data_IF_160410694521
#
_entry.id   IF_160410694521
#
_cell.length_a   1.000
_cell.length_b   1.000
_cell.length_c   1.000
_cell.angle_alpha   90.00
_cell.angle_beta   90.00
_cell.angle_gamma   90.00
#
_symmetry.space_group_name_H-M   'P 1'
#
loop_
_entity.id
_entity.type
_entity.pdbx_description
1 polymer ?
#
# COMPACT_ATOMS: atom_id res chain seq x y z
N UNK A 1 30.77 18.64 -4.51
CA UNK A 1 31.82 17.40 -4.20
C UNK A 1 32.59 17.27 -3.38
N UNK A 2 33.55 16.24 -3.28
CA UNK A 2 34.99 16.25 -2.75
C UNK A 2 35.94 16.61 -3.89
N UNK A 3 37.02 17.46 -3.67
CA UNK A 3 37.97 17.27 -4.51
C UNK A 3 39.35 15.96 -4.31
N UNK A 4 40.09 15.95 -5.12
CA UNK A 4 40.91 14.82 -4.77
C UNK A 4 41.89 14.98 -3.26
N UNK A 5 41.95 16.58 -3.38
CA UNK A 5 43.10 16.41 -2.12
C UNK A 5 42.24 16.37 -0.89
N UNK A 6 40.72 16.55 -0.69
CA UNK A 6 39.99 16.73 0.27
C UNK A 6 39.41 15.07 0.70
N UNK A 7 39.73 14.36 -0.74
CA UNK A 7 39.63 12.34 -0.36
C UNK A 7 41.14 12.09 0.04
N UNK A 8 42.02 12.49 -0.18
CA UNK A 8 43.33 12.22 0.17
C UNK A 8 43.63 12.21 1.61
N UNK A 9 43.18 13.57 2.14
CA UNK A 9 43.05 13.94 3.34
C UNK A 9 42.16 13.28 4.57
N UNK A 10 40.77 12.94 3.98
CA UNK A 10 40.14 12.35 4.84
C UNK A 10 40.36 10.77 4.62
N UNK A 11 41.30 10.16 3.96
CA UNK A 11 41.64 8.58 4.02
C UNK A 11 42.84 8.67 5.32
N UNK A 12 43.54 9.44 4.96
CA UNK A 12 45.11 9.73 6.06
C UNK A 12 43.99 10.22 7.59
N UNK A 13 42.74 11.07 7.71
CA UNK A 13 42.08 11.01 8.96
C UNK A 13 41.72 9.37 9.05
N UNK A 14 41.33 8.40 8.49
CA UNK A 14 40.61 7.67 8.66
C UNK A 14 41.70 6.09 8.90
N UNK A 15 42.82 6.62 9.11
CA UNK A 15 43.92 5.44 8.35
C UNK A 15 43.51 4.34 7.63
N UNK A 16 42.89 4.87 6.55
CA UNK A 16 43.00 3.93 5.14
C UNK A 16 43.82 4.30 3.99
N UNK A 17 45.00 3.44 4.22
CA UNK A 17 45.86 2.39 3.86
C UNK A 17 45.87 1.96 2.23
N UNK A 18 44.73 1.81 2.31
CA UNK A 18 44.61 1.28 1.02
C UNK A 18 44.46 2.12 -0.69
N UNK A 19 44.50 1.24 -1.91
CA UNK A 19 44.48 2.50 -2.82
C UNK A 19 42.97 2.95 -2.98
N UNK A 20 42.58 3.64 -4.12
CA UNK A 20 41.14 4.08 -4.48
C UNK A 20 40.38 2.87 -5.11
N UNK A 21 39.51 2.45 -4.60
CA UNK A 21 38.29 1.10 -5.18
C UNK A 21 39.54 -0.25 -4.63
N UNK A 22 39.97 -0.07 -3.98
CA UNK A 22 40.87 -1.03 -3.02
C UNK A 22 40.02 -1.44 -1.68
N UNK A 23 39.86 -2.91 -1.93
CA UNK A 23 38.95 -3.04 -0.40
C UNK A 23 39.39 -4.35 0.03
N UNK A 24 40.17 -4.44 1.51
CA UNK A 24 41.33 -5.77 1.36
C UNK A 24 39.85 -7.24 1.62
N UNK A 25 40.76 -8.23 1.79
CA UNK A 25 39.87 -9.53 1.78
C UNK A 25 39.34 -9.85 2.79
N UNK A 26 39.77 -9.32 4.26
CA UNK A 26 39.62 -9.32 5.42
C UNK A 26 37.95 -8.26 5.57
N UNK A 27 38.00 -7.24 4.93
CA UNK A 27 36.83 -6.43 5.11
C UNK A 27 35.55 -7.33 4.06
N UNK A 28 35.88 -8.17 2.88
CA UNK A 28 35.15 -8.66 1.88
C UNK A 28 34.58 -9.77 3.01
N UNK A 29 35.52 -10.71 3.45
CA UNK A 29 34.87 -11.66 4.32
C UNK A 29 34.18 -11.44 5.33
N UNK A 30 34.50 -10.44 6.17
CA UNK A 30 33.53 -9.72 7.36
C UNK A 30 31.95 -9.36 6.69
N UNK A 31 31.39 -8.96 5.35
CA UNK A 31 31.05 -8.53 4.96
C UNK A 31 30.37 -9.78 3.88
N UNK A 32 30.79 -10.79 4.07
CA UNK A 32 30.03 -12.14 2.97
C UNK A 32 29.25 -12.97 3.99
N UNK A 33 27.93 -12.25 3.29
CA UNK A 33 26.81 -13.34 4.43
C UNK A 33 26.17 -14.39 3.11
N UNK A 34 26.84 -14.63 1.96
CA UNK A 34 26.65 -15.86 1.34
C UNK A 34 26.19 -17.44 1.90
N UNK A 35 27.36 -18.01 2.77
CA UNK A 35 26.93 -19.23 3.47
C UNK A 35 25.36 -18.81 4.63
N UNK A 36 25.27 -17.88 5.19
CA UNK A 36 24.34 -17.33 6.45
C UNK A 36 22.89 -17.41 5.74
N UNK A 37 23.55 -16.37 4.66
CA UNK A 37 22.10 -16.71 3.26
C UNK A 37 21.66 -17.94 3.15
N UNK A 38 22.89 -18.67 2.89
CA UNK A 38 22.20 -19.83 2.23
C UNK A 38 21.30 -20.70 3.08
N UNK A 39 21.97 -20.66 4.38
CA UNK A 39 21.16 -21.21 5.72
C UNK A 39 19.86 -20.98 5.83
N UNK A 40 19.62 -19.63 5.39
CA UNK A 40 18.40 -19.20 5.67
C UNK A 40 17.55 -19.48 4.69
N UNK A 41 18.08 -19.49 3.46
CA UNK A 41 16.78 -20.00 2.41
C UNK A 41 16.67 -21.61 2.29
N UNK A 42 17.77 -22.17 2.73
CA UNK A 42 17.50 -24.06 3.27
C UNK A 42 16.17 -23.74 4.12
N UNK A 43 16.59 -23.19 5.19
CA UNK A 43 15.57 -22.91 6.54
C UNK A 43 13.75 -22.81 5.42
N UNK A 44 13.94 -21.63 5.24
CA UNK A 44 12.89 -21.18 4.58
C UNK A 44 12.38 -22.18 3.29
N UNK A 45 12.97 -22.70 2.70
CA UNK A 45 12.68 -23.70 1.58
C UNK A 45 11.82 -25.25 2.39
N UNK A 46 12.51 -25.61 3.17
CA UNK A 46 12.11 -26.64 4.29
C UNK A 46 10.71 -26.72 5.06
N UNK A 47 10.60 -25.26 5.55
CA UNK A 47 9.26 -24.92 6.21
C UNK A 47 8.30 -24.54 5.18
N UNK A 48 8.49 -24.20 3.99
CA UNK A 48 7.42 -24.20 2.80
C UNK A 48 7.01 -25.52 2.21
N UNK A 49 7.98 -26.35 2.05
CA UNK A 49 7.58 -27.61 2.14
C UNK A 49 7.09 -28.44 3.44
N UNK A 50 7.80 -28.58 4.03
CA UNK A 50 6.80 -28.44 5.49
C UNK A 50 4.91 -28.22 5.52
N UNK A 51 4.98 -26.78 5.38
CA UNK A 51 3.04 -26.17 4.72
C UNK A 51 3.14 -26.79 4.00
N UNK A 52 3.54 -27.23 2.42
CA UNK A 52 2.70 -27.96 1.49
C UNK A 52 2.21 -29.14 1.76
N UNK A 53 3.01 -29.96 2.79
CA UNK A 53 2.66 -31.34 3.11
C UNK A 53 1.48 -31.09 4.36
N UNK A 54 2.04 -30.38 5.00
CA UNK A 54 0.42 -29.77 6.38
C UNK A 54 -0.70 -29.70 6.15
N UNK A 55 -0.37 -28.31 5.31
CA UNK A 55 -1.18 -27.26 5.04
C UNK A 55 -1.71 -26.96 3.68
N UNK A 56 -1.71 -27.38 2.80
CA UNK A 56 -1.84 -27.15 1.25
C UNK A 56 -2.38 -25.68 1.08
N UNK A 57 -3.83 -25.55 1.64
CA UNK A 57 -4.62 -24.72 1.69
C UNK A 57 -3.88 -22.88 2.10
N UNK A 58 -3.14 -23.25 2.67
CA UNK A 58 -2.26 -22.23 3.65
C UNK A 58 -1.06 -22.07 2.39
N UNK A 59 -0.86 -23.35 1.68
CA UNK A 59 0.72 -22.84 1.21
C UNK A 59 0.27 -22.01 0.09
N UNK A 60 -0.65 -22.44 -0.74
CA UNK A 60 -1.29 -22.23 -1.53
C UNK A 60 -1.81 -20.33 -1.57
N UNK A 61 -2.11 -20.41 -0.32
CA UNK A 61 -2.69 -18.87 0.21
C UNK A 61 -1.12 -17.72 -0.42
N UNK A 62 -0.09 -18.68 0.69
CA UNK A 62 1.21 -17.88 1.00
C UNK A 62 2.23 -17.86 -0.73
N UNK A 63 1.98 -19.02 -1.30
CA UNK A 63 2.39 -18.83 -2.72
C UNK A 63 1.53 -17.32 -3.54
N UNK A 64 0.63 -17.55 -3.75
CA UNK A 64 -0.27 -16.21 -3.66
C UNK A 64 -0.26 -15.03 -3.65
N UNK A 65 -0.50 -14.59 -2.27
CA UNK A 65 0.28 -13.66 -1.47
C UNK A 65 1.53 -12.65 -2.16
N UNK A 66 2.34 -13.91 -1.96
CA UNK A 66 3.97 -13.62 -2.35
C UNK A 66 4.49 -12.91 -4.12
N UNK A 67 3.02 -13.87 -4.60
CA UNK A 67 2.78 -13.74 -6.15
C UNK A 67 2.10 -12.79 -6.49
N UNK A 68 1.55 -11.99 -5.59
CA UNK A 68 0.67 -10.52 -5.76
C UNK A 68 -0.38 -10.88 -6.45
N UNK A 69 -1.21 -12.53 -6.68
CA UNK A 69 -2.55 -12.49 -7.73
C UNK A 69 -3.75 -12.51 -6.87
N UNK A 70 -4.58 -12.32 -7.50
CA UNK A 70 -5.73 -12.25 -6.84
C UNK A 70 -6.42 -13.63 -6.77
N UNK A 71 -6.98 -13.60 -6.17
CA UNK A 71 -7.90 -15.09 -6.08
C UNK A 71 -8.18 -15.28 -7.52
N UNK A 72 -8.45 -16.89 -8.04
CA UNK A 72 -9.05 -17.37 -9.27
C UNK A 72 -10.56 -16.93 -9.61
N UNK A 73 -11.11 -17.11 -8.48
CA UNK A 73 -12.58 -16.82 -8.65
C UNK A 73 -12.77 -15.14 -8.40
N UNK A 74 -11.85 -14.10 -8.33
CA UNK A 74 -12.29 -12.78 -7.71
C UNK A 74 -13.01 -12.28 -8.95
N UNK A 75 -12.82 -11.86 -10.01
CA UNK A 75 -13.51 -11.36 -11.13
C UNK A 75 -14.94 -12.09 -11.27
N UNK A 76 -15.03 -13.47 -11.23
CA UNK A 76 -16.59 -13.74 -11.37
C UNK A 76 -17.48 -13.47 -10.32
N UNK A 77 -16.79 -13.00 -9.25
CA UNK A 77 -17.41 -13.02 -7.87
C UNK A 77 -17.54 -11.63 -7.71
N UNK A 78 -17.01 -10.70 -8.38
CA UNK A 78 -17.22 -9.11 -8.42
C UNK A 78 -17.73 -8.71 -9.66
N UNK A 79 -18.20 -9.81 -10.85
CA UNK A 79 -19.64 -9.68 -11.38
C UNK A 79 -20.49 -9.96 -10.67
N UNK A 80 -20.73 -11.03 -9.96
CA UNK A 80 -22.44 -11.48 -9.65
C UNK A 80 -22.60 -9.53 -8.42
N UNK A 81 -21.24 -9.61 -8.01
CA UNK A 81 -21.26 -8.56 -7.13
C UNK A 81 -21.38 -7.10 -7.60
N UNK A 82 -21.43 -6.62 -8.83
CA UNK A 82 -21.75 -5.80 -9.97
C UNK A 82 -23.01 -6.10 -10.21
N UNK A 83 -23.34 -7.31 -10.73
CA UNK A 83 -25.00 -7.49 -10.83
C UNK A 83 -25.65 -7.13 -9.98
N UNK A 84 -25.49 -7.33 -8.92
CA UNK A 84 -26.76 -6.81 -7.38
C UNK A 84 -26.36 -5.89 -7.50
N UNK A 85 -25.44 -5.05 -7.75
CA UNK A 85 -25.40 -3.24 -7.79
C UNK A 85 -26.37 -2.75 -8.26
N UNK A 86 -26.48 -3.40 -9.68
CA UNK A 86 -27.14 -2.61 -10.70
C UNK A 86 -28.92 -2.78 -10.45
N UNK A 87 -28.91 -4.07 -9.77
CA UNK A 87 -30.37 -4.24 -9.41
C UNK A 87 -31.14 -3.26 -8.23
N UNK A 88 -29.88 -2.94 -7.71
CA UNK A 88 -30.13 -2.34 -6.55
C UNK A 88 -29.59 -0.50 -6.59
N UNK A 89 -29.75 0.12 -7.49
CA UNK A 89 -29.43 1.34 -7.72
C UNK A 89 -29.92 2.21 -7.11
N UNK A 90 -29.83 2.37 -5.60
CA UNK A 90 -30.61 3.50 -4.88
C UNK A 90 -29.24 4.45 -4.85
N UNK A 91 -29.45 5.67 -4.74
CA UNK A 91 -29.01 6.97 -4.48
C UNK A 91 -28.14 6.87 -2.94
N UNK A 92 -26.95 6.72 -2.98
CA UNK A 92 -25.91 6.68 -1.84
C UNK A 92 -25.02 7.26 -1.65
N UNK A 93 -24.48 7.84 -0.60
CA UNK A 93 -23.14 8.92 -0.51
C UNK A 93 -21.89 8.20 -0.51
N UNK A 94 -21.29 8.31 -1.49
CA UNK A 94 -20.00 8.16 -2.13
C UNK A 94 -18.79 7.28 -1.46
N UNK A 95 -18.55 8.01 0.17
CA UNK A 95 -18.17 7.19 1.09
C UNK A 95 -18.72 6.23 1.43
N UNK A 96 -19.95 5.91 1.98
CA UNK A 96 -21.06 4.75 1.93
C UNK A 96 -21.03 3.88 0.65
N UNK A 97 -20.89 4.11 -0.36
CA UNK A 97 -20.58 3.32 -1.96
C UNK A 97 -19.32 2.53 -1.38
N UNK A 98 -18.25 3.16 -1.14
CA UNK A 98 -17.13 2.89 -0.72
C UNK A 98 -16.89 1.63 0.57
N UNK A 99 -17.82 1.94 1.31
CA UNK A 99 -17.90 0.98 2.24
C UNK A 99 -18.73 -0.43 1.94
N UNK A 100 -19.68 -0.36 1.24
CA UNK A 100 -20.31 -1.56 0.50
C UNK A 100 -19.21 -2.06 -0.49
N UNK A 101 -18.64 -1.67 -0.75
CA UNK A 101 -17.48 -1.87 -1.84
C UNK A 101 -16.19 -2.83 -1.08
N UNK A 102 -15.53 -2.12 0.02
CA UNK A 102 -15.10 -2.67 0.87
C UNK A 102 -15.65 -3.98 1.64
N UNK A 103 -16.53 -3.96 1.96
CA UNK A 103 -17.02 -5.30 2.54
C UNK A 103 -17.51 -6.35 1.97
N UNK A 104 -17.47 -6.22 0.72
CA UNK A 104 -17.20 -7.78 -0.35
C UNK A 104 -15.86 -7.59 -0.83
N UNK A 105 -15.23 -6.68 -0.77
CA UNK A 105 -13.64 -7.08 -0.91
C UNK A 105 -12.94 -7.61 0.04
N UNK A 106 -13.09 -7.12 1.32
CA UNK A 106 -12.20 -7.77 2.80
C UNK A 106 -13.10 -9.36 2.88
N UNK A 107 -13.90 -9.58 2.81
CA UNK A 107 -14.58 -11.01 2.51
C UNK A 107 -13.85 -11.81 1.27
N UNK A 108 -13.70 -11.55 0.22
CA UNK A 108 -12.71 -11.95 -0.44
C UNK A 108 -11.31 -11.83 -0.60
N UNK A 109 -11.02 -10.70 0.38
CA UNK A 109 -9.30 -10.83 0.04
C UNK A 109 -8.58 -10.66 1.37
N UNK A 110 -8.13 -11.72 1.96
CA UNK A 110 -7.70 -11.68 3.51
C UNK A 110 -5.76 -10.75 3.79
N UNK A 111 -5.76 -10.44 2.29
CA UNK A 111 -4.61 -9.58 2.58
C UNK A 111 -4.96 -8.14 2.58
N UNK A 112 -6.18 -8.07 2.29
CA UNK A 112 -6.98 -6.23 2.25
C UNK A 112 -6.50 -6.07 3.66
N UNK A 113 -5.35 -4.95 4.02
CA UNK A 113 -5.53 -4.17 5.22
C UNK A 113 -5.55 -3.01 5.27
N UNK A 114 -6.49 -2.28 6.04
CA UNK A 114 -7.32 -0.97 6.27
C UNK A 114 -6.84 -0.36 7.64
N UNK A 115 -7.26 1.13 7.12
CA UNK A 115 -7.17 2.03 8.25
C UNK A 115 -7.88 3.25 7.98
N UNK A 116 -7.43 4.48 9.02
CA UNK A 116 -7.98 5.68 9.08
C UNK A 116 -6.94 6.61 9.98
N UNK A 117 -6.60 7.97 9.24
CA UNK A 117 -5.96 8.61 10.32
C UNK A 117 -7.24 9.74 11.52
N UNK A 118 -7.31 8.69 11.78
CA UNK A 118 -8.79 9.23 13.18
C UNK A 118 -9.79 9.46 12.95
N UNK A 119 -10.25 9.24 11.67
CA UNK A 119 -12.08 9.56 10.62
C UNK A 119 -12.25 8.12 10.42
N UNK A 120 -12.38 6.70 10.81
CA UNK A 120 -12.66 5.59 10.59
C UNK A 120 -14.40 5.70 10.49
N UNK A 121 -15.11 6.70 11.43
CA UNK A 121 -16.43 6.35 10.66
C UNK A 121 -16.62 7.62 10.00
N UNK A 122 -16.04 8.62 9.90
CA UNK A 122 -16.33 9.82 8.55
C UNK A 122 -16.23 9.11 7.25
N UNK A 123 -14.56 8.40 7.13
CA UNK A 123 -14.49 7.90 5.73
C UNK A 123 -14.99 6.67 5.31
N UNK A 124 -15.95 5.86 6.47
CA UNK A 124 -16.41 4.30 5.96
C UNK A 124 -15.29 3.63 5.80
N UNK A 125 -13.92 3.57 5.97
CA UNK A 125 -12.93 2.98 5.67
C UNK A 125 -12.98 1.40 6.24
N UNK A 126 -14.06 1.45 7.67
CA UNK A 126 -14.33 0.01 8.50
C UNK A 126 -15.26 -0.55 7.96
N UNK A 127 -15.19 -2.02 8.04
CA UNK A 127 -16.27 -2.84 7.68
C UNK A 127 -17.11 -4.20 8.80
N UNK A 128 -18.03 -4.79 8.37
CA UNK A 128 -18.32 -5.85 9.79
C UNK A 128 -17.12 -6.56 9.65
N UNK A 129 -16.09 -6.97 9.14
CA UNK A 129 -15.28 -7.75 9.33
C UNK A 129 -13.38 -7.05 9.66
N UNK A 130 -14.17 -5.99 10.08
CA UNK A 130 -12.45 -5.09 10.65
C UNK A 130 -12.64 -5.49 12.16
N UNK A 131 -10.85 -6.12 12.37
CA UNK A 131 -10.59 -6.83 13.33
C UNK A 131 -9.55 -5.11 13.49
N UNK A 132 -9.18 -4.65 15.08
CA UNK A 132 -8.31 -3.68 14.74
C UNK A 132 -6.73 -4.85 15.65
N UNK A 133 -5.51 -3.76 14.90
CA UNK A 133 -4.57 -4.23 14.94
C UNK A 133 -4.15 -3.72 16.53
N UNK A 134 -3.55 -4.57 17.18
CA UNK A 134 -2.81 -4.16 18.22
C UNK A 134 -1.65 -4.95 19.01
N UNK A 135 -0.76 -4.36 20.05
CA UNK A 135 0.24 -5.56 20.33
C UNK A 135 0.05 -6.71 20.88
N UNK A 136 -1.64 -6.60 21.45
CA UNK A 136 -2.13 -8.08 22.09
C UNK A 136 -3.22 -9.17 20.50
N UNK A 137 -3.44 -7.94 19.65
CA UNK A 137 -4.28 -8.92 19.02
C UNK A 137 -3.97 -8.30 17.63
N UNK A 138 -3.88 -9.90 16.80
CA UNK A 138 -3.99 -9.90 15.02
C UNK A 138 -5.16 -9.26 14.70
N UNK A 139 -5.03 -8.43 13.51
CA UNK A 139 -5.93 -8.10 12.50
C UNK A 139 -6.06 -7.76 11.43
N UNK A 140 -6.63 -6.80 10.61
CA UNK A 140 -6.78 -6.44 9.20
C UNK A 140 -7.27 -5.19 9.04
N UNK A 141 -6.82 -4.05 10.12
CA UNK A 141 -7.56 -2.84 10.65
C UNK A 141 -6.84 -1.72 11.56
N UNK A 142 -5.95 -0.42 10.92
CA UNK A 142 -4.68 0.38 11.92
C UNK A 142 -5.61 1.49 12.24
N UNK A 143 -5.89 2.08 13.40
CA UNK A 143 -6.09 3.12 13.85
C UNK A 143 -4.97 3.80 13.86
N UNK A 144 -4.66 4.55 13.15
CA UNK A 144 -3.73 5.70 12.81
C UNK A 144 -3.32 6.60 13.50
N UNK A 145 -4.34 7.27 14.29
CA UNK A 145 -4.84 8.45 15.19
C UNK A 145 -4.23 9.36 13.55
N UNK A 146 -3.99 10.82 14.25
CA UNK A 146 -4.09 11.96 13.44
C UNK A 146 -2.81 12.42 13.47
N UNK A 147 -2.30 10.88 11.76
CA UNK A 147 -0.91 11.00 11.54
C UNK A 147 -1.24 10.49 9.88
N UNK A 148 -1.61 11.72 9.30
CA UNK A 148 -1.86 11.48 7.82
C UNK A 148 -0.28 10.81 7.32
N UNK A 149 1.05 11.48 7.35
CA UNK A 149 1.79 10.99 6.61
C UNK A 149 2.44 10.13 6.99
N UNK A 150 2.64 9.78 8.19
CA UNK A 150 2.64 8.31 9.01
C UNK A 150 1.90 7.05 8.45
N UNK A 151 0.74 7.38 8.34
CA UNK A 151 -0.18 6.18 7.71
C UNK A 151 0.40 6.19 6.54
N UNK A 152 0.20 7.27 6.00
CA UNK A 152 0.62 6.79 4.46
C UNK A 152 2.05 6.61 3.99
N UNK A 153 2.97 6.70 5.07
CA UNK A 153 4.55 6.58 4.86
C UNK A 153 4.67 4.50 5.57
N UNK A 154 3.59 4.31 6.49
CA UNK A 154 3.69 2.77 6.94
C UNK A 154 2.93 1.88 6.05
N UNK A 155 1.86 2.91 5.10
CA UNK A 155 1.25 1.52 3.65
C UNK A 155 2.33 1.71 2.25
N UNK A 156 3.19 2.45 2.65
CA UNK A 156 4.35 2.57 1.45
C UNK A 156 4.94 1.51 2.14
N UNK A 157 5.36 1.06 3.51
CA UNK A 157 6.37 -0.21 3.89
C UNK A 157 5.36 -1.27 3.98
N UNK A 158 4.22 -1.54 4.02
CA UNK A 158 3.48 -2.19 3.95
C UNK A 158 3.43 -3.27 2.37
N UNK A 159 3.50 -2.31 1.81
CA UNK A 159 3.16 -2.46 0.25
C UNK A 159 4.64 -3.14 -0.12
N UNK A 160 5.69 -1.89 0.33
CA UNK A 160 7.55 -2.60 0.15
C UNK A 160 7.62 -3.89 0.40
N UNK A 161 6.87 -4.43 1.43
CA UNK A 161 6.94 -5.68 2.67
C UNK A 161 6.55 -6.66 1.27
N UNK A 162 5.42 -6.49 0.39
CA UNK A 162 4.78 -7.77 -0.28
C UNK A 162 3.75 -8.33 0.55
N UNK A 163 2.97 -9.18 -0.39
CA UNK A 163 1.91 -9.87 0.60
C UNK A 163 0.72 -9.50 1.19
N UNK A 164 0.08 -8.44 1.36
CA UNK A 164 -0.18 -7.23 1.90
C UNK A 164 -0.77 -6.21 0.71
N UNK A 165 -2.06 -5.84 0.43
CA UNK A 165 -2.57 -4.71 -0.08
C UNK A 165 -3.48 -3.82 1.06
N UNK A 166 -2.44 -2.65 1.06
CA UNK A 166 -2.96 -1.52 2.09
C UNK A 166 -3.47 -0.52 1.42
N UNK A 167 -4.78 0.03 2.22
CA UNK A 167 -5.50 1.30 2.06
C UNK A 167 -6.09 1.45 3.12
N UNK A 168 -6.33 3.16 3.02
CA UNK A 168 -6.63 3.74 4.33
C UNK A 168 -7.19 5.01 3.87
N UNK A 169 -7.57 5.86 5.14
CA UNK A 169 -8.40 7.15 4.75
C UNK A 169 -8.49 8.26 5.70
N UNK A 170 -8.70 9.34 4.58
CA UNK A 170 -8.83 10.70 5.70
C UNK A 170 -9.72 11.78 4.21
N UNK A 171 -9.65 12.48 4.76
CA UNK A 171 -10.38 13.78 4.14
C UNK A 171 -9.70 14.31 2.83
N UNK A 172 -9.92 14.50 2.00
CA UNK A 172 -9.47 15.09 0.72
C UNK A 172 -7.94 16.20 1.02
N UNK A 173 -8.80 17.00 2.00
CA UNK A 173 -7.52 18.23 2.15
C UNK A 173 -6.52 18.19 2.71
N UNK A 174 -6.69 17.07 3.74
CA UNK A 174 -5.66 16.46 4.67
C UNK A 174 -4.21 15.47 4.15
N UNK A 175 -5.00 15.29 2.41
CA UNK A 175 -3.61 14.87 2.03
C UNK A 175 -1.91 15.95 1.92
N UNK A 176 -2.26 17.24 1.88
CA UNK A 176 -1.51 17.72 2.15
C UNK A 176 -0.22 17.95 3.39
N UNK A 177 -0.97 17.11 4.40
CA UNK A 177 0.02 16.13 5.29
C UNK A 177 0.41 15.31 5.30
N UNK A 178 0.11 14.68 4.22
CA UNK A 178 0.83 13.26 3.92
C UNK A 178 1.84 13.17 2.78
N UNK A 179 0.97 14.23 1.92
CA UNK A 179 1.33 14.51 0.04
C UNK A 179 3.10 13.80 -0.06
N UNK A 180 3.47 14.39 0.60
CA UNK A 180 5.35 13.48 0.16
C UNK A 180 5.10 12.06 0.12
N UNK A 181 4.45 11.25 0.98
CA UNK A 181 4.37 10.00 1.24
C UNK A 181 3.91 9.66 0.04
N UNK A 182 2.83 10.14 -0.31
CA UNK A 182 1.56 9.85 -1.38
C UNK A 182 2.25 9.82 -2.55
N UNK A 183 3.38 11.08 -3.08
CA UNK A 183 3.94 11.14 -3.93
C UNK A 183 5.02 10.26 -3.94
N UNK A 184 5.95 10.16 -3.06
CA UNK A 184 6.73 8.81 -3.21
C UNK A 184 6.10 7.26 -3.16
N UNK A 185 4.67 7.12 -3.06
CA UNK A 185 4.41 5.74 -3.44
C UNK A 185 4.26 5.56 -5.04
N UNK A 186 3.94 6.78 -5.41
CA UNK A 186 3.70 7.11 -7.14
C UNK A 186 5.23 7.02 -7.91
N UNK A 187 6.03 7.46 -6.99
CA UNK A 187 7.62 7.12 -7.48
C UNK A 187 8.18 6.04 -7.51
N UNK A 188 7.45 5.28 -6.76
CA UNK A 188 8.20 3.63 -6.23
C UNK A 188 7.69 2.77 -7.05
N UNK A 189 5.96 3.22 -7.68
CA UNK A 189 5.42 2.81 -8.28
C UNK A 189 4.89 1.07 -7.85
N UNK A 190 4.35 1.54 -6.18
CA UNK A 190 4.21 0.60 -5.28
C UNK A 190 2.20 0.29 -5.34
N UNK A 191 1.99 -0.39 -4.70
CA UNK A 191 0.48 -0.86 -4.70
C UNK A 191 0.28 -0.24 -3.18
N UNK A 192 -0.52 0.91 -3.45
CA UNK A 192 -1.16 1.93 -2.16
C UNK A 192 -2.96 2.35 -2.42
N UNK A 193 -3.59 1.96 -1.72
CA UNK A 193 -4.86 2.43 -2.15
C UNK A 193 -5.17 3.58 -0.66
N UNK A 194 -5.16 4.96 -1.45
CA UNK A 194 -5.67 6.51 -0.31
C UNK A 194 -6.92 6.46 -0.90
N UNK A 195 -7.65 6.19 0.10
CA UNK A 195 -9.32 6.48 0.01
C UNK A 195 -9.49 8.01 0.94
N UNK A 196 -9.94 8.92 -0.10
CA UNK A 196 -9.92 10.42 0.36
C UNK A 196 -11.77 10.37 -0.09
N UNK A 197 -12.34 11.12 1.67
CA UNK A 197 -13.63 11.87 1.52
C UNK A 197 -13.42 12.96 1.45
N UNK A 198 -15.02 13.23 1.80
CA UNK A 198 -15.05 15.24 1.61
C UNK A 198 -13.98 15.89 0.96
N UNK A 199 -14.74 15.40 -0.49
CA UNK A 199 -14.11 16.05 -1.56
C UNK A 199 -14.36 17.32 -2.24
N UNK A 200 -15.20 17.69 -1.59
CA UNK A 200 -15.76 19.19 -1.95
C UNK A 200 -15.88 20.46 -1.30
N UNK A 201 -15.90 21.52 -1.65
CA UNK A 201 -15.67 23.01 -1.99
C UNK A 201 -17.26 23.32 -0.99
N UNK A 202 -18.31 22.45 -1.50
CA UNK A 202 -19.55 22.31 -0.86
C UNK A 202 -19.56 21.92 0.72
N UNK A 203 -18.71 21.55 0.84
CA UNK A 203 -18.50 20.74 2.81
C UNK A 203 -18.72 22.01 3.58
N UNK A 204 -19.81 22.31 4.14
CA UNK A 204 -20.08 23.21 5.13
C UNK A 204 -20.05 23.70 6.59
N UNK A 205 -20.49 22.89 6.86
CA UNK A 205 -19.97 22.61 8.81
C UNK A 205 -18.56 23.01 8.96
N UNK A 206 -17.49 22.21 8.60
CA UNK A 206 -15.92 22.54 8.98
C UNK A 206 -15.27 23.25 8.41
N UNK A 207 -15.78 23.90 7.37
CA UNK A 207 -15.70 25.47 7.10
C UNK A 207 -14.35 25.05 6.02
N UNK A 208 -13.53 26.33 5.41
CA UNK A 208 -12.42 26.60 4.44
C UNK A 208 -11.26 25.68 4.91
N UNK A 209 -11.07 25.32 6.27
CA UNK A 209 -10.04 24.23 6.50
C UNK A 209 -10.30 22.95 6.46
N UNK A 210 -11.73 22.35 5.74
CA UNK A 210 -11.67 21.53 5.49
C UNK A 210 -12.36 21.05 3.75
N UNK A 211 -12.41 22.26 2.81
CA UNK A 211 -12.58 22.53 2.03
C UNK A 211 -11.58 22.18 0.85
N UNK A 212 -11.31 21.39 -0.22
CA UNK A 212 -10.16 21.16 -0.88
C UNK A 212 -10.59 21.51 -1.93
N UNK A 213 -9.75 22.31 -2.70
CA UNK A 213 -9.84 23.23 -4.01
C UNK A 213 -8.83 22.31 -5.57
N UNK A 214 -7.62 22.71 -4.85
CA UNK A 214 -6.79 22.67 -5.88
C UNK A 214 -5.84 20.99 -5.67
N UNK A 215 -6.15 20.26 -4.53
CA UNK A 215 -6.02 18.90 -4.36
C UNK A 215 -6.27 17.73 -5.63
N UNK A 216 -7.24 17.67 -6.01
CA UNK A 216 -7.64 17.05 -7.03
C UNK A 216 -6.30 16.82 -8.99
N UNK A 217 -6.74 18.02 -8.51
CA UNK A 217 -5.12 18.38 -9.68
C UNK A 217 -4.15 18.41 -9.43
N UNK A 218 -3.15 18.61 -7.89
CA UNK A 218 -2.66 17.88 -7.70
C UNK A 218 -2.19 16.54 -7.51
N UNK A 219 -3.33 15.54 -7.20
CA UNK A 219 -3.06 13.85 -7.40
C UNK A 219 -2.88 14.24 -9.07
N UNK A 220 -3.95 14.38 -10.25
CA UNK A 220 -3.87 14.05 -11.83
C UNK A 220 -2.38 14.72 -12.05
N UNK A 221 -1.93 15.48 -11.45
CA UNK A 221 -0.78 16.02 -11.88
C UNK A 221 0.73 15.04 -11.42
N UNK A 222 0.51 14.05 -10.73
CA UNK A 222 1.47 13.17 -10.12
C UNK A 222 1.74 12.14 -10.79
N UNK A 223 3.16 12.34 -11.39
CA UNK A 223 2.69 10.91 -12.37
C UNK A 223 2.93 9.50 -11.78
N UNK A 224 2.14 8.58 -12.62
CA UNK A 224 2.33 7.39 -11.88
C UNK A 224 0.69 7.23 -11.11
N UNK A 225 0.27 8.29 -10.53
CA UNK A 225 -0.84 8.14 -9.45
C UNK A 225 -2.29 7.96 -10.30
N UNK A 226 -2.77 7.03 -10.59
CA UNK A 226 -4.34 7.15 -10.80
C UNK A 226 -5.30 7.68 -9.77
N UNK A 227 -5.89 8.74 -10.43
CA UNK A 227 -6.80 9.58 -9.26
C UNK A 227 -8.53 9.14 -10.13
N UNK A 228 -9.47 8.29 -9.30
CA UNK A 228 -10.82 8.05 -9.50
C UNK A 228 -11.61 9.09 -8.44
N UNK A 229 -12.71 9.60 -9.16
CA UNK A 229 -13.45 10.63 -8.59
C UNK A 229 -14.84 10.34 -9.23
N UNK A 230 -15.48 8.93 -8.55
CA UNK A 230 -16.10 8.37 -8.45
C UNK A 230 -18.09 8.76 -8.29
N UNK A 231 -18.73 8.93 -8.97
CA UNK A 231 -19.65 9.43 -8.39
C UNK A 231 -21.06 8.53 -8.12
N UNK A 232 -21.00 7.41 -8.67
CA UNK A 232 -21.87 6.26 -7.91
C UNK A 232 -21.67 4.84 -7.49
N UNK A 233 -22.47 4.41 -7.08
CA UNK A 233 -21.98 2.65 -6.15
C UNK A 233 -21.26 2.16 -7.34
N UNK A 234 -21.71 1.65 -8.63
CA UNK A 234 -20.93 1.13 -9.95
C UNK A 234 -19.91 1.78 -10.27
N UNK A 235 -19.62 3.16 -10.18
CA UNK A 235 -18.44 3.79 -10.50
C UNK A 235 -17.61 3.53 -9.12
N UNK A 236 -18.05 3.66 -7.66
CA UNK A 236 -16.59 3.36 -7.08
C UNK A 236 -16.89 1.66 -7.03
N UNK A 237 -17.40 0.64 -7.19
CA UNK A 237 -16.84 -0.47 -7.48
C UNK A 237 -15.81 -0.95 -8.48
N UNK A 238 -15.98 -0.55 -9.73
CA UNK A 238 -15.13 -0.46 -10.53
C UNK A 238 -13.69 0.19 -10.49
N UNK A 239 -14.42 1.52 -10.09
CA UNK A 239 -12.50 2.17 -9.33
C UNK A 239 -12.01 1.25 -8.29
N UNK A 240 -12.70 0.90 -7.26
CA UNK A 240 -11.71 -0.30 -6.28
C UNK A 240 -10.91 -1.43 -6.79
N UNK A 241 -11.99 -2.06 -8.37
CA UNK A 241 -10.95 -3.56 -8.69
C UNK A 241 -9.99 -2.65 -9.54
N UNK A 242 -10.17 -1.83 -10.40
CA UNK A 242 -9.26 -1.15 -10.66
C UNK A 242 -7.78 -0.51 -10.06
N UNK A 243 -8.05 -0.52 -8.88
CA UNK A 243 -7.01 -0.14 -7.71
C UNK A 243 -6.63 -1.18 -7.29
N UNK A 244 -7.00 -2.11 -7.54
CA UNK A 244 -6.61 -3.91 -7.25
C UNK A 244 -5.57 -4.54 -8.55
N UNK A 245 -5.95 -3.91 -9.89
CA UNK A 245 -4.81 -4.97 -10.45
C UNK A 245 -4.16 -4.08 -11.37
N UNK A 246 -4.44 -2.45 -11.46
CA UNK A 246 -3.58 -1.92 -12.27
C UNK A 246 -2.16 -1.24 -11.65
N UNK A 247 -1.96 -1.54 -10.11
CA UNK A 247 -0.87 -0.63 -9.88
C UNK A 247 0.64 -1.95 -9.42
N UNK A 248 0.20 -2.93 -10.44
CA UNK A 248 1.04 -4.75 -10.25
C UNK A 248 2.22 -4.74 -11.34
N UNK A 249 1.82 -3.50 -12.26
CA UNK A 249 2.27 -3.89 -13.56
C UNK A 249 3.01 -2.62 -13.62
N UNK A 250 4.73 -2.79 -14.10
CA UNK A 250 5.53 -1.60 -14.35
C UNK A 250 5.44 -1.66 -15.90
N UNK A 251 4.51 -0.92 -16.62
CA UNK A 251 4.52 -0.94 -17.97
C UNK A 251 6.26 -0.37 -18.34
N UNK A 252 6.83 -1.16 -18.72
CA UNK A 252 7.86 -1.43 -19.54
C UNK A 252 7.61 -0.49 -20.51
N UNK A 253 7.97 0.56 -20.64
CA UNK A 253 8.23 1.20 -21.99
C UNK A 253 9.50 1.01 -22.94
N UNK A 254 9.16 0.03 -23.65
CA UNK A 254 10.54 -0.03 -24.29
C UNK A 254 10.59 0.96 -25.30
N UNK A 255 11.86 1.62 -25.21
CA UNK A 255 12.10 2.71 -25.37
C UNK A 255 12.47 2.27 -26.78
#
# INVERSE_FOLDING_TARGET
>A
ALGSEIVKELRENLDWPYSEFEIPNEIYADWDASDIGQKYEDDWNEKVQTLKSENPEKAELLERLLNEKLPEKFDSNFSVFLEEILKHNEPIATRKASQKVLEFLKKNLPELIGGSADLSGSNNTNTSVSNPITSSQNGNYIYYGVREFGMNAIMNGISLHGGLIPYAGTFLVFMDYGRNAVRMAALMGIKVIFVYSHDSVALGEDGPTHQPIEHLTTLRSTPNMQTWRAASLLETAVAWKLSLIHISEPTRRTT
#
